data_IF_668677545840
#
_entry.id   IF_668677545840
#
_cell.length_a   1.000
_cell.length_b   1.000
_cell.length_c   1.000
_cell.angle_alpha   90.00
_cell.angle_beta   90.00
_cell.angle_gamma   90.00
#
_symmetry.space_group_name_H-M   'P 1'
#
loop_
_entity.id
_entity.type
_entity.pdbx_description
1 polymer ?
#
# COMPACT_ATOMS: atom_id res chain seq x y z
N UNK A 1 -1.59 7.25 11.58
CA UNK A 1 -0.51 5.78 11.41
C UNK A 1 -0.21 5.28 12.63
N UNK A 2 0.03 4.08 13.06
CA UNK A 2 0.84 3.49 14.41
C UNK A 2 1.41 2.00 13.61
N UNK A 3 2.73 2.74 13.37
CA UNK A 3 3.14 1.55 13.04
C UNK A 3 4.78 1.19 13.85
N UNK A 4 5.43 0.07 13.55
CA UNK A 4 6.25 -0.72 14.05
C UNK A 4 7.29 -0.21 13.67
N UNK A 5 8.48 -0.09 14.79
CA UNK A 5 9.89 0.36 14.03
C UNK A 5 10.32 -0.73 12.96
N UNK A 6 11.40 0.16 12.12
CA UNK A 6 11.96 -0.91 10.78
C UNK A 6 12.67 -1.80 11.50
N UNK A 7 13.80 -1.13 12.29
CA UNK A 7 14.95 -2.11 12.84
C UNK A 7 14.55 -3.11 13.90
N UNK A 8 13.05 -2.77 14.40
CA UNK A 8 12.92 -3.67 15.90
C UNK A 8 12.35 -4.82 15.67
N UNK A 9 12.43 -5.94 14.67
CA UNK A 9 12.02 -7.27 14.85
C UNK A 9 12.43 -8.10 15.82
N UNK A 10 13.41 -7.59 16.62
CA UNK A 10 12.98 -8.32 18.62
C UNK A 10 12.19 -7.90 19.51
N UNK A 11 12.03 -7.14 19.81
CA UNK A 11 11.29 -6.29 20.71
C UNK A 11 9.73 -5.90 20.35
N UNK A 12 8.82 -6.82 20.32
CA UNK A 12 7.47 -6.40 19.67
C UNK A 12 6.94 -5.94 21.38
N UNK A 13 7.30 -4.81 21.81
CA UNK A 13 6.29 -4.26 23.55
C UNK A 13 5.74 -3.28 22.36
N UNK A 14 4.66 -3.42 23.10
CA UNK A 14 3.14 -1.50 22.91
C UNK A 14 4.12 -1.00 23.52
N UNK A 15 4.03 0.46 22.60
CA UNK A 15 4.44 1.55 23.34
C UNK A 15 3.06 2.06 24.41
N UNK A 16 3.73 2.41 25.58
CA UNK A 16 3.00 2.92 26.75
C UNK A 16 2.04 4.12 26.08
N UNK A 17 1.05 3.93 25.40
CA UNK A 17 -0.19 4.89 24.73
C UNK A 17 -1.54 4.89 25.27
N UNK A 18 -1.85 5.38 26.48
CA UNK A 18 -2.47 5.30 27.57
C UNK A 18 -3.78 5.81 26.57
N UNK A 19 -4.68 4.23 26.40
CA UNK A 19 -6.21 4.56 25.72
C UNK A 19 -6.32 4.07 24.13
N UNK A 20 -4.97 3.85 24.00
CA UNK A 20 -4.68 3.37 22.38
C UNK A 20 -4.96 1.75 22.37
N UNK A 21 -4.46 0.96 23.12
CA UNK A 21 -4.67 -0.48 23.13
C UNK A 21 -5.13 -1.22 24.32
N UNK A 22 -5.47 -0.30 25.47
CA UNK A 22 -5.68 -0.87 26.59
C UNK A 22 -7.33 -0.80 26.95
N UNK A 23 -7.57 0.52 26.80
CA UNK A 23 -9.02 0.85 26.82
C UNK A 23 -9.37 1.95 25.77
N UNK A 24 -10.87 2.43 25.45
CA UNK A 24 -11.27 3.41 24.32
C UNK A 24 -10.58 4.67 24.84
N UNK A 25 -10.13 4.86 24.81
CA UNK A 25 -9.20 6.79 24.95
C UNK A 25 -9.38 7.75 23.92
N UNK A 26 -9.78 7.03 22.60
CA UNK A 26 -9.40 7.80 21.10
C UNK A 26 -10.76 7.64 20.46
N UNK A 27 -11.65 8.71 19.79
CA UNK A 27 -12.62 8.77 18.79
C UNK A 27 -11.87 7.87 17.62
N UNK A 28 -10.89 7.98 17.18
CA UNK A 28 -10.81 7.46 15.59
C UNK A 28 -9.38 7.03 15.59
N UNK A 29 -8.73 5.86 14.65
CA UNK A 29 -7.46 5.80 14.08
C UNK A 29 -7.57 5.85 12.89
N UNK A 30 -6.51 6.59 12.38
CA UNK A 30 -6.33 6.89 10.42
C UNK A 30 -5.31 6.20 10.14
N UNK A 31 -5.33 5.62 9.24
CA UNK A 31 -3.92 4.53 8.68
C UNK A 31 -4.04 4.80 7.69
N UNK A 32 -2.58 5.69 6.90
CA UNK A 32 -2.39 6.47 5.76
C UNK A 32 -2.26 5.02 4.00
N UNK A 33 -1.28 4.01 4.70
CA UNK A 33 -1.33 3.48 3.88
C UNK A 33 -0.94 1.97 4.66
N UNK A 34 -1.06 0.82 4.64
CA UNK A 34 -0.48 -0.77 4.63
C UNK A 34 1.25 -1.21 5.40
N UNK A 35 2.16 0.05 5.05
CA UNK A 35 3.45 -0.76 5.59
C UNK A 35 3.58 -1.06 6.65
N UNK A 36 4.26 -1.50 6.96
CA UNK A 36 4.47 -2.05 8.63
C UNK A 36 4.79 -0.88 9.33
N UNK A 37 5.44 -0.34 8.99
CA UNK A 37 5.79 1.37 9.85
C UNK A 37 5.05 2.33 9.96
N UNK A 38 3.82 1.78 9.10
CA UNK A 38 2.53 2.77 9.43
C UNK A 38 1.40 2.22 9.86
N UNK A 39 1.08 0.53 9.73
CA UNK A 39 0.10 -0.01 10.05
C UNK A 39 0.52 -0.97 11.12
N UNK A 40 1.46 -1.64 11.30
CA UNK A 40 2.27 -3.07 12.11
C UNK A 40 1.06 -2.73 13.17
N UNK A 41 1.58 -1.90 14.28
CA UNK A 41 0.37 -1.75 15.87
C UNK A 41 -0.99 -1.76 15.38
N UNK A 42 -1.32 -1.34 14.33
CA UNK A 42 -2.91 -1.41 14.60
C UNK A 42 -3.80 -3.16 14.63
N UNK A 43 -2.99 -4.07 14.73
CA UNK A 43 -3.94 -4.88 15.15
C UNK A 43 -3.76 -5.66 16.82
N UNK A 44 -3.47 -3.85 17.26
CA UNK A 44 -3.38 -4.24 18.52
C UNK A 44 -4.29 -3.02 18.91
N UNK A 45 -4.58 -2.27 18.63
CA UNK A 45 -5.97 -0.94 18.63
C UNK A 45 -6.76 -1.87 19.16
N UNK A 46 -7.08 -0.94 20.81
CA UNK A 46 -8.68 -1.13 21.19
C UNK A 46 -9.60 -1.58 19.96
N UNK A 47 -10.23 -2.23 20.60
CA UNK A 47 -11.54 -2.72 19.59
C UNK A 47 -13.17 -1.93 18.84
N UNK A 48 -12.88 -1.48 20.16
CA UNK A 48 -13.99 -0.19 20.35
C UNK A 48 -13.82 0.94 19.77
N UNK A 49 -12.63 1.37 19.21
CA UNK A 49 -12.06 2.69 18.59
C UNK A 49 -11.99 2.21 17.41
N UNK A 50 -12.54 3.36 16.10
CA UNK A 50 -12.60 2.91 15.13
C UNK A 50 -11.58 3.06 14.11
N UNK A 51 -11.23 2.58 13.51
CA UNK A 51 -9.86 2.89 12.34
C UNK A 51 -10.52 3.01 10.77
N UNK A 52 -9.89 3.89 10.49
CA UNK A 52 -10.02 4.47 9.04
C UNK A 52 -8.91 4.04 8.04
N UNK A 53 -8.88 3.55 6.88
CA UNK A 53 -8.06 2.86 6.09
C UNK A 53 -8.59 2.96 4.86
N UNK A 54 -7.71 2.63 3.40
CA UNK A 54 -8.49 3.00 2.05
C UNK A 54 -9.00 1.78 2.08
N UNK A 55 -10.16 0.98 1.45
CA UNK A 55 -10.68 0.13 1.09
C UNK A 55 -9.69 -0.89 0.64
N UNK A 56 -9.32 -0.84 -1.01
CA UNK A 56 -7.84 -1.74 -1.49
C UNK A 56 -6.93 -1.82 -0.18
N UNK A 57 -6.71 -0.66 0.40
CA UNK A 57 -5.38 -1.24 1.25
C UNK A 57 -6.17 -2.67 2.58
N UNK A 58 -7.21 -2.06 2.68
CA UNK A 58 -7.65 -3.37 3.72
C UNK A 58 -7.90 -4.73 3.14
N UNK A 59 -8.32 -4.47 1.56
CA UNK A 59 -8.44 -5.87 1.15
C UNK A 59 -7.30 -6.42 0.96
N UNK A 60 -6.59 -5.73 0.30
CA UNK A 60 -4.61 -6.06 0.58
C UNK A 60 -4.05 -6.70 1.64
N UNK A 61 -4.33 -6.10 3.11
CA UNK A 61 -4.08 -6.61 4.24
C UNK A 61 -4.22 -7.66 4.36
N UNK A 62 -6.36 -7.88 4.25
CA UNK A 62 -7.06 -9.22 4.44
C UNK A 62 -6.57 -10.37 3.46
N UNK A 63 -6.11 -10.06 2.01
CA UNK A 63 -5.50 -11.05 1.49
C UNK A 63 -3.96 -11.65 1.85
N UNK A 64 -3.10 -10.82 2.59
CA UNK A 64 -1.93 -11.00 2.99
C UNK A 64 -2.04 -11.82 4.39
N UNK A 65 -2.81 -11.39 5.59
CA UNK A 65 -3.43 -12.01 6.64
C UNK A 65 -3.64 -13.08 6.45
N UNK A 66 -4.56 -13.47 5.61
CA UNK A 66 -5.20 -14.96 5.29
C UNK A 66 -3.90 -15.69 4.90
N UNK A 67 -3.20 -15.40 3.96
CA UNK A 67 -2.20 -16.03 3.41
C UNK A 67 -1.15 -16.26 4.54
N UNK A 68 -0.69 -15.66 5.45
CA UNK A 68 0.38 -15.68 6.61
C UNK A 68 -0.35 -16.74 7.53
N UNK A 69 -2.25 -16.54 7.57
CA UNK A 69 -2.58 -17.01 8.43
C UNK A 69 -2.83 -16.52 9.98
N UNK A 70 -2.75 -15.17 9.53
CA UNK A 70 -2.79 -14.62 11.36
C UNK A 70 -4.19 -13.49 11.20
N UNK A 71 -4.52 -13.28 11.95
CA UNK A 71 -5.61 -12.16 12.17
C UNK A 71 -5.75 -11.26 11.51
N UNK A 72 -6.33 -10.76 10.53
CA UNK A 72 -6.66 -9.45 9.58
C UNK A 72 -7.26 -8.25 10.60
N UNK A 73 -6.83 -7.19 10.02
CA UNK A 73 -7.94 -5.62 10.85
C UNK A 73 -9.32 -5.49 9.87
N UNK A 74 -10.10 -5.24 10.61
CA UNK A 74 -11.38 -4.36 9.87
C UNK A 74 -11.29 -3.60 10.19
N UNK A 75 -11.41 -2.50 9.03
CA UNK A 75 -11.54 -1.11 9.33
C UNK A 75 -12.97 -1.00 9.64
N UNK A 76 -13.79 0.34 10.05
CA UNK A 76 -14.98 0.45 10.52
C UNK A 76 -15.41 1.44 9.62
N UNK A 77 -14.78 2.08 8.46
CA UNK A 77 -15.27 2.46 7.40
C UNK A 77 -13.60 2.87 6.53
N UNK A 78 -13.95 3.91 5.18
CA UNK A 78 -13.15 3.60 4.14
C UNK A 78 -12.31 4.94 4.12
N UNK A 79 -11.74 4.94 3.71
CA UNK A 79 -10.89 6.53 3.31
C UNK A 79 -10.81 6.34 1.85
N UNK A 80 -12.00 7.75 1.36
CA UNK A 80 -12.14 8.25 -0.19
C UNK A 80 -11.63 9.37 -0.27
N UNK A 81 -11.19 9.34 -1.77
CA UNK A 81 -10.69 10.96 -1.88
C UNK A 81 -11.62 12.15 -2.50
N UNK A 82 -11.11 13.14 -1.21
CA UNK A 82 -11.75 14.13 -0.96
C UNK A 82 -13.43 14.17 -0.23
N UNK A 83 -13.49 12.94 0.15
CA UNK A 83 -14.64 12.71 1.50
C UNK A 83 -14.46 13.06 2.62
N UNK A 84 -14.90 14.10 2.79
CA UNK A 84 -14.44 14.49 4.38
C UNK A 84 -15.03 13.42 5.56
N UNK A 85 -14.41 13.43 6.52
CA UNK A 85 -14.66 12.13 7.95
C UNK A 85 -14.77 13.18 8.86
N UNK A 86 -16.17 12.79 9.50
CA UNK A 86 -15.82 14.26 11.00
C UNK A 86 -15.50 13.24 11.95
N UNK A 87 -15.34 13.71 12.93
CA UNK A 87 -14.90 12.65 14.47
C UNK A 87 -15.25 13.69 15.62
N UNK A 88 -15.88 14.16 16.38
CA UNK A 88 -16.01 15.12 17.01
C UNK A 88 -16.19 16.41 16.64
N UNK A 89 -15.47 17.02 17.10
CA UNK A 89 -14.91 18.49 16.30
C UNK A 89 -13.75 18.75 15.53
N UNK A 90 -13.11 17.59 15.39
CA UNK A 90 -11.98 17.36 14.36
C UNK A 90 -12.82 16.94 12.77
N UNK A 91 -12.58 17.56 11.73
CA UNK A 91 -12.66 16.80 9.65
C UNK A 91 -11.66 16.69 9.20
N UNK A 92 -11.66 15.24 9.48
CA UNK A 92 -10.63 14.82 8.41
C UNK A 92 -10.65 14.47 6.79
N UNK A 93 -10.13 15.19 5.65
CA UNK A 93 -10.20 14.90 4.56
C UNK A 93 -9.04 13.98 3.76
N UNK A 94 -9.43 12.59 3.51
CA UNK A 94 -8.12 12.37 2.92
C UNK A 94 -8.24 12.55 1.26
N UNK A 95 -6.64 12.71 1.15
CA UNK A 95 -6.45 13.16 -0.37
C UNK A 95 -5.44 11.63 -1.13
N UNK A 96 -5.48 11.26 -1.99
CA UNK A 96 -5.08 10.10 -2.95
C UNK A 96 -3.37 10.64 -2.82
N UNK A 97 -2.53 9.73 -3.03
CA UNK A 97 -1.15 10.20 -3.11
C UNK A 97 -0.82 8.94 -4.17
N UNK A 98 0.69 9.30 -4.67
CA UNK A 98 1.31 8.36 -5.54
C UNK A 98 2.65 7.76 -4.09
N UNK A 99 2.62 6.53 -4.05
CA UNK A 99 3.27 5.43 -3.05
C UNK A 99 3.35 4.31 -3.38
N UNK A 100 4.17 3.34 -2.91
CA UNK A 100 4.34 2.00 -3.33
C UNK A 100 3.12 1.24 -2.99
N UNK A 101 2.60 1.50 -1.86
CA UNK A 101 1.30 0.90 -1.50
C UNK A 101 0.29 1.46 -2.22
N UNK A 102 -0.42 0.88 -2.68
CA UNK A 102 -1.60 0.84 -3.07
C UNK A 102 -2.89 1.40 -2.26
N UNK A 103 -3.58 2.73 -3.26
CA UNK A 103 -4.84 3.02 -2.14
C UNK A 103 -4.05 4.11 -0.94
N UNK A 104 -3.14 4.98 -1.24
CA UNK A 104 -2.28 5.66 -0.10
C UNK A 104 -3.19 7.22 -0.26
N UNK A 105 -3.23 7.43 1.12
CA UNK A 105 -3.41 8.89 1.46
C UNK A 105 -2.62 9.47 2.27
N UNK A 106 -3.01 10.49 1.67
CA UNK A 106 -2.61 12.30 2.66
C UNK A 106 -3.74 12.35 3.37
N UNK A 107 -3.72 13.46 4.43
CA UNK A 107 -4.79 13.40 5.85
C UNK A 107 -4.69 14.79 5.87
N UNK A 108 -5.67 15.69 5.43
CA UNK A 108 -5.72 17.00 6.28
C UNK A 108 -6.65 16.83 6.99
N UNK A 109 -6.34 17.33 8.31
CA UNK A 109 -7.07 17.67 9.42
C UNK A 109 -7.06 18.90 10.16
N UNK A 110 -8.69 19.13 10.03
CA UNK A 110 -9.06 20.57 10.64
C UNK A 110 -10.35 20.40 11.94
N UNK A 111 -9.23 21.43 12.78
CA UNK A 111 -10.06 22.02 13.84
C UNK A 111 -9.92 23.21 14.46
N UNK A 112 -10.63 24.04 15.17
CA UNK A 112 -10.87 25.24 15.75
C UNK A 112 -9.87 26.62 14.67
N UNK A 113 -10.38 26.09 13.37
CA UNK A 113 -9.91 27.40 12.51
C UNK A 113 -8.30 27.11 12.26
N UNK A 114 -7.61 25.91 12.54
CA UNK A 114 -6.64 24.95 12.24
C UNK A 114 -6.50 24.28 11.46
N UNK A 115 -5.21 24.02 10.59
CA UNK A 115 -5.66 22.77 9.81
C UNK A 115 -3.86 22.09 9.37
N UNK A 116 -3.59 20.99 9.33
CA UNK A 116 -2.60 19.95 9.20
C UNK A 116 -2.52 18.99 8.59
N UNK A 117 -1.61 18.95 7.34
CA UNK A 117 -1.85 17.89 6.46
C UNK A 117 -0.22 17.07 7.00
N UNK A 118 -1.18 16.02 7.16
CA UNK A 118 0.05 14.51 7.51
C UNK A 118 0.07 13.80 6.20
N UNK A 119 1.71 13.99 5.13
CA UNK A 119 1.48 13.28 3.91
C UNK A 119 1.31 11.85 4.14
N UNK A 120 1.55 10.63 5.14
CA UNK A 120 2.23 9.73 5.02
C UNK A 120 3.50 9.66 4.46
N UNK A 121 3.76 8.27 3.92
CA UNK A 121 4.51 8.04 2.39
C UNK A 121 4.18 8.35 1.34
N UNK A 122 5.17 9.24 0.33
CA UNK A 122 4.90 9.54 -0.70
C UNK A 122 5.70 9.69 -2.48
N UNK A 123 5.63 9.43 -3.32
CA UNK A 123 6.68 9.91 -4.39
C UNK A 123 5.80 10.13 -5.53
N UNK A 124 6.53 10.49 -6.40
CA UNK A 124 6.46 10.97 -7.78
C UNK A 124 6.62 9.89 -8.90
N UNK A 125 7.16 8.83 -8.51
CA UNK A 125 7.63 8.54 -10.18
C UNK A 125 7.19 7.26 -10.05
N UNK A 126 6.07 6.99 -9.53
CA UNK A 126 5.25 5.96 -9.41
C UNK A 126 4.28 6.03 -10.69
N UNK A 127 2.89 5.50 -11.04
CA UNK A 127 1.89 5.69 -12.05
C UNK A 127 0.56 6.06 -11.92
N UNK A 128 0.67 6.66 -10.72
CA UNK A 128 0.16 7.73 -10.58
C UNK A 128 -0.23 8.96 -11.02
N UNK A 129 -1.32 9.77 -11.41
CA UNK A 129 -0.59 10.91 -11.92
C UNK A 129 -0.24 12.37 -10.83
N UNK A 130 0.81 12.53 -10.67
CA UNK A 130 1.61 13.17 -9.33
C UNK A 130 1.14 14.46 -9.31
N UNK A 131 1.77 15.31 -10.66
CA UNK A 131 1.27 16.38 -10.65
C UNK A 131 -0.48 16.94 -10.39
N UNK A 132 -1.28 15.91 -10.91
CA UNK A 132 -2.43 16.05 -10.44
C UNK A 132 -2.89 15.96 -9.13
N UNK A 133 -2.67 14.68 -8.41
CA UNK A 133 -2.77 14.85 -7.23
C UNK A 133 -2.20 15.67 -6.12
N UNK A 134 -1.59 16.44 -6.39
CA UNK A 134 -0.83 17.57 -5.63
C UNK A 134 -1.78 18.52 -6.20
N UNK A 135 -1.81 18.84 -7.64
CA UNK A 135 -3.26 20.31 -7.76
C UNK A 135 -5.00 19.78 -6.55
N UNK A 136 -4.65 18.83 -6.29
CA UNK A 136 -6.06 18.77 -5.13
C UNK A 136 -6.06 18.96 -4.09
N UNK A 137 -3.94 19.01 -3.63
CA UNK A 137 -3.88 19.18 -2.22
C UNK A 137 -4.35 20.81 -1.66
N UNK A 138 -4.79 21.25 -0.58
CA UNK A 138 -4.68 22.77 -0.36
C UNK A 138 -3.61 23.37 -0.43
N UNK A 139 -4.02 24.90 -0.98
CA UNK A 139 -2.77 25.68 -1.17
C UNK A 139 -1.90 26.22 -0.31
N UNK A 140 -2.62 26.16 0.56
CA UNK A 140 -2.33 26.62 2.30
C UNK A 140 -2.63 25.81 3.33
N UNK A 141 -2.09 25.41 4.25
CA UNK A 141 -2.02 24.87 5.26
C UNK A 141 -1.31 25.68 6.46
N UNK A 142 -1.62 25.35 7.91
CA UNK A 142 -0.94 26.27 8.97
C UNK A 142 0.20 25.48 9.81
N UNK A 143 0.00 23.71 9.51
CA UNK A 143 1.12 22.85 9.79
C UNK A 143 0.99 21.66 9.02
N UNK A 144 2.15 21.60 8.38
CA UNK A 144 2.66 20.16 7.83
C UNK A 144 3.49 19.34 8.73
N UNK A 145 2.86 17.86 8.42
CA UNK A 145 3.85 16.71 8.58
C UNK A 145 4.18 16.05 7.78
N UNK A 146 5.71 15.77 6.95
CA UNK A 146 5.93 15.77 6.04
C UNK A 146 6.82 14.40 6.06
N UNK A 147 6.95 13.35 5.69
CA UNK A 147 7.87 11.91 5.72
C UNK A 147 9.09 12.53 4.81
N UNK A 148 10.55 12.04 5.25
CA UNK A 148 12.01 12.50 4.70
C UNK A 148 12.54 11.26 4.17
N UNK A 149 12.42 10.57 4.34
CA UNK A 149 12.44 9.43 3.91
C UNK A 149 14.02 9.31 2.70
N UNK A 150 13.90 10.19 1.86
CA UNK A 150 14.95 10.45 0.62
C UNK A 150 15.75 11.41 1.17
N UNK A 151 15.89 12.54 2.26
CA UNK A 151 16.09 13.64 2.31
C UNK A 151 17.98 13.26 2.86
N UNK A 152 18.26 11.94 3.55
CA UNK A 152 19.66 12.18 3.76
C UNK A 152 20.30 10.93 2.29
N UNK A 153 20.09 10.76 1.45
CA UNK A 153 20.22 10.48 0.30
C UNK A 153 20.78 11.22 -0.66
N UNK A 154 22.22 11.66 -0.57
CA UNK A 154 22.86 12.13 -1.40
C UNK A 154 23.06 12.01 -2.92
N UNK A 155 22.77 12.43 -4.41
CA UNK A 155 22.76 11.97 -5.68
C UNK A 155 21.64 11.02 -5.69
N UNK A 156 20.56 11.01 -5.05
CA UNK A 156 19.50 10.36 -5.28
C UNK A 156 18.36 10.58 -6.62
N UNK A 157 18.66 9.67 -7.74
CA UNK A 157 17.36 10.22 -8.48
C UNK A 157 16.72 8.92 -8.94
N UNK A 158 15.17 9.43 -8.60
CA UNK A 158 14.14 8.07 -8.37
C UNK A 158 13.98 7.88 -9.83
N UNK A 159 14.21 6.50 -10.14
CA UNK A 159 14.04 6.03 -11.44
C UNK A 159 12.33 6.16 -11.77
N UNK A 160 11.79 6.07 -12.65
CA UNK A 160 9.94 5.86 -13.02
C UNK A 160 9.67 4.55 -12.90
N UNK A 161 8.38 4.53 -12.61
CA UNK A 161 7.79 3.07 -13.16
C UNK A 161 8.13 2.75 -14.58
N UNK A 162 7.80 3.87 -15.47
CA UNK A 162 8.24 3.76 -17.07
C UNK A 162 9.30 3.45 -17.44
N UNK A 163 10.36 4.12 -16.80
CA UNK A 163 11.63 4.33 -17.11
C UNK A 163 12.27 2.46 -16.74
N UNK A 164 11.83 1.84 -15.53
CA UNK A 164 11.71 0.48 -15.49
C UNK A 164 11.06 -0.29 -16.10
N UNK A 165 9.88 0.15 -16.91
CA UNK A 165 9.00 -1.08 -17.39
C UNK A 165 10.04 -1.01 -18.91
N UNK A 166 10.56 0.07 -19.49
CA UNK A 166 11.35 0.66 -20.96
C UNK A 166 13.01 -0.69 -20.41
N UNK A 167 13.03 -0.16 -19.40
CA UNK A 167 14.78 -0.92 -19.20
C UNK A 167 13.97 -2.47 -18.78
N UNK A 168 13.37 -3.10 -18.25
CA UNK A 168 12.79 -4.47 -18.39
C UNK A 168 12.76 -5.03 -19.78
N UNK A 169 11.82 -4.34 -20.67
CA UNK A 169 11.39 -4.48 -21.98
C UNK A 169 12.74 -5.02 -22.99
N UNK A 170 14.11 -4.44 -22.34
CA UNK A 170 15.07 -5.06 -23.36
C UNK A 170 15.87 -6.13 -22.34
N UNK A 171 15.84 -5.84 -21.16
CA UNK A 171 16.00 -7.37 -20.61
C UNK A 171 15.50 -8.48 -21.09
N UNK A 172 14.49 -8.57 -21.05
CA UNK A 172 13.18 -9.77 -21.37
C UNK A 172 13.33 -9.52 -23.30
N UNK A 173 13.98 -9.11 -23.72
CA UNK A 173 14.06 -9.38 -25.28
C UNK A 173 15.13 -10.16 -25.34
N UNK A 174 16.47 -9.60 -24.56
CA UNK A 174 17.60 -10.50 -25.01
C UNK A 174 18.06 -11.51 -24.25
N UNK A 175 17.30 -11.80 -23.15
CA UNK A 175 17.04 -13.28 -22.63
C UNK A 175 16.12 -14.27 -23.13
N UNK A 176 16.77 -15.50 -23.56
CA UNK A 176 16.10 -16.63 -24.26
C UNK A 176 15.59 -17.59 -23.33
N UNK A 177 15.75 -17.75 -22.02
CA UNK A 177 15.64 -18.43 -21.20
C UNK A 177 14.59 -17.88 -20.14
N UNK A 178 14.18 -18.06 -19.36
CA UNK A 178 13.36 -17.73 -18.16
C UNK A 178 14.19 -16.80 -17.50
N UNK A 179 12.84 -15.36 -17.13
CA UNK A 179 13.81 -14.33 -16.20
C UNK A 179 13.20 -14.40 -14.87
N UNK A 180 14.44 -14.39 -13.82
CA UNK A 180 13.36 -14.66 -12.69
C UNK A 180 13.41 -12.85 -12.01
N UNK A 181 12.29 -12.10 -11.43
CA UNK A 181 12.68 -10.89 -11.22
C UNK A 181 12.54 -10.83 -9.24
N UNK A 182 13.23 -10.55 -8.44
CA UNK A 182 12.45 -10.09 -7.44
C UNK A 182 12.13 -8.69 -7.11
N UNK A 183 10.93 -8.56 -6.30
CA UNK A 183 10.16 -7.63 -6.15
C UNK A 183 9.47 -7.52 -4.95
N UNK A 184 9.06 -6.99 -4.48
CA UNK A 184 7.90 -6.82 -3.49
C UNK A 184 6.12 -6.67 -3.83
N UNK A 185 5.89 -8.03 -3.71
CA UNK A 185 4.24 -8.69 -3.84
C UNK A 185 3.18 -7.42 -3.53
N UNK A 186 3.71 -6.37 -2.85
CA UNK A 186 2.81 -5.02 -2.13
C UNK A 186 3.26 -4.06 -2.72
N UNK A 187 3.76 -4.14 -4.02
CA UNK A 187 4.07 -2.82 -4.37
C UNK A 187 3.42 -2.99 -6.16
N UNK A 188 2.36 -2.68 -5.95
CA UNK A 188 1.03 -2.87 -7.11
C UNK A 188 1.38 -1.95 -8.40
N UNK A 189 2.11 -0.69 -8.07
CA UNK A 189 2.67 -0.45 -9.56
C UNK A 189 3.80 -1.53 -10.28
N UNK A 190 5.02 -1.38 -9.33
CA UNK A 190 5.83 -2.40 -9.66
C UNK A 190 5.31 -4.48 -10.42
N UNK A 191 4.24 -4.69 -9.63
CA UNK A 191 3.42 -5.31 -10.50
C UNK A 191 2.57 -5.18 -12.10
N UNK A 192 2.60 -4.02 -12.13
CA UNK A 192 2.10 -3.41 -13.45
C UNK A 192 2.66 -3.57 -14.69
N UNK A 193 4.17 -2.70 -14.05
CA UNK A 193 5.40 -2.49 -14.80
C UNK A 193 6.23 -3.70 -15.36
N UNK A 194 6.00 -4.74 -14.41
CA UNK A 194 6.45 -6.15 -15.03
C UNK A 194 5.98 -7.00 -15.77
N UNK A 195 4.51 -7.09 -15.57
CA UNK A 195 3.48 -7.62 -16.22
C UNK A 195 3.32 -6.74 -17.98
N UNK A 196 3.47 -5.48 -17.84
CA UNK A 196 3.34 -4.42 -19.42
C UNK A 196 4.78 -4.26 -20.10
N UNK A 197 6.07 -4.76 -19.25
CA UNK A 197 7.12 -5.40 -19.77
C UNK A 197 6.74 -6.42 -20.75
N UNK A 198 6.85 -7.51 -19.69
CA UNK A 198 6.49 -8.67 -20.16
C UNK A 198 5.22 -9.15 -21.58
N UNK A 199 4.36 -8.31 -21.11
CA UNK A 199 3.70 -8.34 -22.54
C UNK A 199 4.12 -7.59 -23.69
N UNK A 200 4.88 -6.14 -23.40
CA UNK A 200 5.61 -5.49 -24.83
C UNK A 200 6.59 -6.60 -25.38
N UNK A 201 7.24 -7.48 -24.55
CA UNK A 201 8.21 -8.07 -25.04
C UNK A 201 7.91 -10.02 -25.47
N UNK A 202 7.21 -9.89 -25.50
CA UNK A 202 6.00 -11.10 -26.24
C UNK A 202 6.42 -11.97 -25.35
N UNK A 203 6.47 -11.72 -24.32
CA UNK A 203 6.54 -13.48 -22.86
C UNK A 203 4.77 -13.27 -22.17
N UNK A 204 5.39 -15.08 -21.67
CA UNK A 204 4.07 -15.08 -20.80
C UNK A 204 4.47 -14.42 -19.27
N UNK A 205 3.77 -13.92 -18.53
CA UNK A 205 3.55 -13.23 -17.21
C UNK A 205 2.99 -14.62 -16.33
N UNK A 206 4.24 -14.99 -15.16
CA UNK A 206 3.61 -15.65 -14.38
C UNK A 206 4.44 -14.80 -13.07
N UNK A 207 2.83 -15.22 -12.14
CA UNK A 207 3.34 -14.27 -10.32
C UNK A 207 3.22 -15.71 -9.86
N UNK A 208 3.75 -15.29 -8.34
CA UNK A 208 4.06 -16.54 -7.04
C UNK A 208 2.49 -16.12 -6.40
N UNK A 209 1.89 -17.26 -5.90
CA UNK A 209 0.86 -17.04 -5.66
C UNK A 209 0.45 -16.36 -4.49
N UNK A 210 1.14 -15.66 -3.50
CA UNK A 210 0.64 -14.50 -2.65
C UNK A 210 1.10 -13.27 -3.65
N UNK A 211 1.36 -12.92 -4.35
CA UNK A 211 1.19 -12.15 -5.42
C UNK A 211 0.17 -11.97 -5.94
N UNK A 212 -0.35 -13.06 -6.52
CA UNK A 212 -1.91 -13.10 -7.12
C UNK A 212 -2.85 -13.03 -6.14
N UNK A 213 -2.79 -13.46 -5.01
CA UNK A 213 -3.67 -12.86 -4.20
C UNK A 213 -3.51 -11.29 -3.81
N UNK A 214 -2.26 -10.80 -3.02
CA UNK A 214 -2.36 -9.32 -3.74
C UNK A 214 -2.63 -8.16 -4.62
N UNK A 215 -2.45 -9.25 -6.01
CA UNK A 215 -3.06 -8.25 -7.25
C UNK A 215 -4.59 -8.50 -7.27
N UNK A 216 -4.82 -9.70 -6.79
CA UNK A 216 -6.30 -10.12 -7.27
C UNK A 216 -7.32 -9.24 -5.82
N UNK A 217 -6.76 -8.84 -4.76
CA UNK A 217 -7.66 -8.05 -3.82
C UNK A 217 -7.69 -6.62 -4.09
N UNK A 218 -5.73 -5.68 -4.86
CA UNK A 218 -6.08 -4.59 -5.59
C UNK A 218 -7.07 -4.05 -6.39
N UNK A 219 -7.91 -5.49 -7.48
CA UNK A 219 -8.82 -4.97 -7.90
C UNK A 219 -8.85 -5.68 -9.06
N UNK A 220 -10.16 -5.55 -9.95
CA UNK A 220 -9.97 -6.35 -11.28
C UNK A 220 -8.94 -5.57 -12.26
N UNK A 221 -8.82 -4.39 -12.41
CA UNK A 221 -7.88 -3.70 -13.20
C UNK A 221 -5.89 -4.33 -13.05
N UNK A 222 -6.03 -4.48 -11.92
CA UNK A 222 -4.60 -4.84 -11.84
C UNK A 222 -4.45 -6.51 -12.16
N UNK A 223 -3.14 -6.53 -13.00
CA UNK A 223 -3.11 -8.32 -13.64
C UNK A 223 -3.01 -8.67 -12.46
N UNK A 224 -3.56 -10.12 -12.78
CA UNK A 224 -4.13 -11.25 -11.72
C UNK A 224 -4.28 -12.15 -12.48
N UNK A 225 -4.21 -13.74 -11.84
CA UNK A 225 -4.84 -14.62 -12.97
C UNK A 225 -6.13 -14.90 -13.69
N UNK A 226 -6.85 -13.53 -13.40
CA UNK A 226 -8.23 -13.91 -13.54
C UNK A 226 -7.95 -13.14 -15.25
N UNK A 227 -6.89 -13.01 -15.55
CA UNK A 227 -6.31 -12.14 -17.00
C UNK A 227 -5.92 -13.71 -17.69
N UNK A 228 -6.02 -13.80 -19.19
CA UNK A 228 -6.38 -15.01 -19.81
C UNK A 228 -4.80 -15.05 -19.99
N UNK A 229 -4.03 -14.29 -19.71
CA UNK A 229 -2.79 -14.20 -19.68
C UNK A 229 -1.43 -13.98 -18.70
N UNK A 230 -2.27 -14.30 -17.52
CA UNK A 230 -1.70 -14.13 -16.20
C UNK A 230 -1.31 -15.73 -15.82
N UNK A 231 -0.85 -16.13 -15.55
CA UNK A 231 -0.40 -17.18 -14.36
C UNK A 231 -0.33 -17.43 -13.38
N UNK A 232 -0.44 -18.32 -12.29
CA UNK A 232 0.16 -18.39 -10.90
C UNK A 232 1.03 -19.34 -10.34
N UNK A 233 1.75 -19.00 -10.13
CA UNK A 233 2.85 -20.79 -9.44
C UNK A 233 2.91 -20.87 -8.11
N UNK A 234 3.25 -21.68 -7.55
CA UNK A 234 3.63 -22.02 -6.46
C UNK A 234 4.99 -22.10 -6.09
N UNK A 235 5.68 -21.82 -4.85
CA UNK A 235 7.31 -22.18 -4.56
C UNK A 235 7.44 -23.17 -3.51
N UNK A 236 5.82 -23.72 -2.78
CA UNK A 236 5.84 -24.88 -2.51
C UNK A 236 4.27 -25.86 -2.06
N UNK A 237 4.74 -27.03 -2.27
CA UNK A 237 3.60 -27.57 -2.50
C UNK A 237 2.39 -27.71 -1.06
N UNK A 238 3.21 -27.42 0.16
CA UNK A 238 1.74 -26.80 1.02
C UNK A 238 1.12 -25.74 0.69
N UNK A 239 1.11 -24.91 -0.44
CA UNK A 239 0.24 -23.88 -1.55
C UNK A 239 -0.57 -24.05 -1.92
N UNK A 240 -0.59 -26.11 -2.85
CA UNK A 240 -1.34 -26.03 -4.10
C UNK A 240 -2.99 -25.97 -3.44
N UNK A 241 -3.37 -25.92 -2.65
CA UNK A 241 -4.98 -25.66 -2.17
C UNK A 241 -5.17 -24.44 -2.55
N UNK A 242 -4.17 -23.35 -2.53
CA UNK A 242 -4.71 -21.83 -2.25
C UNK A 242 -4.45 -21.56 -4.11
N UNK A 243 -3.67 -22.47 -5.10
CA UNK A 243 -3.66 -22.37 -6.45
C UNK A 243 -4.77 -22.79 -6.84
N UNK A 244 -5.99 -23.70 -6.69
CA UNK A 244 -7.03 -24.57 -7.17
C UNK A 244 -7.55 -23.21 -7.69
N UNK A 245 -7.64 -22.33 -6.85
CA UNK A 245 -8.66 -21.45 -7.36
C UNK A 245 -8.64 -20.42 -8.57
N UNK A 246 -7.33 -20.59 -8.62
CA UNK A 246 -6.99 -20.15 -9.98
C UNK A 246 -7.00 -20.88 -11.40
N UNK A 247 -7.66 -22.44 -10.92
CA UNK A 247 -7.43 -23.54 -11.79
C UNK A 247 -8.87 -22.99 -12.82
N UNK A 248 -8.52 -23.02 -14.58
CA UNK A 248 -9.62 -22.51 -15.05
C UNK A 248 -9.93 -24.10 -15.88
#
# INVERSE_FOLDING_TARGET
DIGLELDDEKNKTLPDIKGLFDYKGYDAVFISHYHGDHLGLAYHIHKDIPLYMGEKSAKIIQASDTYKKVPTITPYDFLEHRKKIVVGDISVTPYLCDHSAFDSYMLLCEADGESILYTGDFRGNGRKPYDWLLSELPKKVDKLICEGTTLSREGYVAVSEQELENQAVEIFRDNKGPVFVLQSSMNIDRIVTMYRATKRSGRTFLEELYMADIASAAGGSIPNPAFDDVYAFITSCSRYEGLKKYAH
#
